data_IF_234990368820
#
_entry.id   IF_234990368820
#
_cell.length_a   1.000
_cell.length_b   1.000
_cell.length_c   1.000
_cell.angle_alpha   90.00
_cell.angle_beta   90.00
_cell.angle_gamma   90.00
#
_symmetry.space_group_name_H-M   'P 1'
#
loop_
_entity.id
_entity.type
_entity.pdbx_description
1 polymer ?
#
# COMPACT_ATOMS: atom_id res chain seq x y z
N UNK A 1 -10.70 3.81 19.42
CA UNK A 1 -10.92 2.79 19.32
C UNK A 1 -10.68 2.88 17.52
N UNK A 2 -9.50 2.66 16.94
CA UNK A 2 -9.11 2.56 15.42
C UNK A 2 -10.13 1.24 15.03
N UNK A 3 -11.02 1.65 13.80
CA UNK A 3 -11.48 0.35 12.77
C UNK A 3 -10.60 -0.55 12.30
N UNK A 4 -10.97 -2.01 12.37
CA UNK A 4 -10.59 -2.29 11.98
C UNK A 4 -10.60 -2.11 10.06
N UNK A 5 -9.42 -1.59 9.73
CA UNK A 5 -8.87 -1.27 7.90
C UNK A 5 -9.24 -2.51 7.18
N UNK A 6 -9.72 -2.52 6.01
CA UNK A 6 -9.99 -3.75 5.17
C UNK A 6 -8.86 -5.02 6.09
N UNK A 7 -9.59 -6.06 6.20
CA UNK A 7 -8.80 -7.42 6.56
C UNK A 7 -7.60 -7.73 5.09
N UNK A 8 -6.36 -7.77 5.72
CA UNK A 8 -5.45 -8.40 4.72
C UNK A 8 -5.89 -9.54 4.75
N UNK A 9 -7.17 -9.90 3.65
CA UNK A 9 -7.39 -11.53 3.64
C UNK A 9 -6.36 -12.91 2.72
N UNK A 10 -5.26 -12.14 2.00
CA UNK A 10 -4.41 -13.06 1.05
C UNK A 10 -3.11 -12.56 1.45
N UNK A 11 -2.68 -12.39 3.02
CA UNK A 11 -1.33 -11.52 3.66
C UNK A 11 -0.96 -12.64 4.70
N UNK A 12 0.05 -13.75 4.58
CA UNK A 12 0.64 -14.91 5.49
C UNK A 12 1.94 -14.53 5.95
N UNK A 13 2.07 -14.23 6.83
CA UNK A 13 3.53 -14.38 7.89
C UNK A 13 4.28 -16.08 7.63
N UNK A 14 4.83 -16.59 7.10
CA UNK A 14 5.35 -17.74 6.98
C UNK A 14 6.07 -17.85 8.10
N UNK A 15 5.92 -19.08 8.67
CA UNK A 15 6.59 -19.44 9.89
C UNK A 15 7.76 -20.82 9.07
N UNK A 16 8.54 -21.04 10.21
CA UNK A 16 9.70 -22.52 9.97
C UNK A 16 8.71 -23.92 9.64
N UNK A 17 7.87 -23.50 10.16
CA UNK A 17 6.75 -25.16 9.71
C UNK A 17 5.66 -24.64 8.72
N UNK A 18 5.60 -23.19 7.96
CA UNK A 18 4.61 -23.04 7.08
C UNK A 18 5.19 -24.11 5.76
N UNK A 19 4.40 -24.63 5.33
CA UNK A 19 4.35 -25.45 3.83
C UNK A 19 5.24 -23.84 3.28
N UNK A 20 6.53 -24.61 2.11
CA UNK A 20 6.91 -23.57 1.69
C UNK A 20 5.99 -23.36 0.37
N UNK A 21 5.61 -21.96 -0.26
CA UNK A 21 5.16 -21.30 -1.22
C UNK A 21 5.59 -21.37 -2.21
N UNK A 22 4.79 -21.96 -3.55
CA UNK A 22 5.53 -21.72 -5.10
C UNK A 22 5.76 -20.40 -5.11
N UNK A 23 7.33 -20.13 -5.86
CA UNK A 23 7.58 -19.15 -6.11
C UNK A 23 7.52 -19.49 -7.96
N UNK A 24 6.95 -18.64 -8.75
CA UNK A 24 7.11 -18.62 -10.10
C UNK A 24 8.22 -17.96 -10.56
N UNK A 25 8.59 -18.87 -11.06
CA UNK A 25 10.08 -17.29 -11.60
C UNK A 25 10.06 -17.92 -13.36
N UNK A 26 10.58 -17.08 -14.10
CA UNK A 26 10.59 -16.88 -15.52
C UNK A 26 11.88 -16.62 -15.56
N UNK A 27 12.88 -17.43 -16.46
CA UNK A 27 14.20 -17.50 -16.78
C UNK A 27 14.45 -17.28 -18.16
N UNK A 28 14.83 -16.48 -18.95
CA UNK A 28 15.40 -16.27 -20.29
C UNK A 28 13.76 -16.31 -21.25
N UNK A 29 12.56 -15.89 -20.37
CA UNK A 29 11.23 -15.61 -21.26
C UNK A 29 10.29 -17.03 -20.87
N UNK A 30 11.02 -17.88 -20.30
CA UNK A 30 10.32 -19.65 -20.27
C UNK A 30 10.07 -19.33 -18.85
N UNK A 31 8.79 -19.77 -18.65
CA UNK A 31 8.09 -20.02 -16.99
C UNK A 31 8.67 -20.98 -16.57
N UNK A 32 9.36 -21.21 -15.58
CA UNK A 32 9.97 -21.92 -14.48
C UNK A 32 9.93 -21.85 -13.13
N UNK A 33 9.05 -23.18 -12.77
CA UNK A 33 8.96 -23.41 -11.34
C UNK A 33 10.14 -23.57 -10.55
N UNK A 34 10.62 -21.83 -9.40
CA UNK A 34 11.79 -22.06 -8.84
C UNK A 34 11.24 -22.93 -7.79
N UNK A 35 11.50 -23.67 -7.30
CA UNK A 35 11.55 -24.84 -6.55
C UNK A 35 10.93 -23.68 -5.47
N UNK A 36 10.15 -24.46 -4.53
CA UNK A 36 9.31 -24.40 -3.37
C UNK A 36 10.41 -23.49 -1.80
N UNK A 37 10.38 -22.17 -1.90
CA UNK A 37 10.75 -21.02 -1.06
C UNK A 37 10.28 -21.13 0.30
N UNK A 38 10.94 -21.45 1.03
CA UNK A 38 10.95 -20.80 2.49
C UNK A 38 11.20 -19.36 2.76
N UNK A 39 10.66 -18.43 2.51
CA UNK A 39 11.06 -16.99 3.25
C UNK A 39 10.76 -16.94 4.58
N UNK A 40 10.35 -18.07 5.04
CA UNK A 40 10.28 -17.59 6.83
C UNK A 40 12.00 -17.12 7.46
N UNK A 41 12.94 -17.73 6.50
CA UNK A 41 14.34 -17.30 7.12
C UNK A 41 14.82 -15.66 6.67
N UNK A 42 13.84 -14.78 6.08
CA UNK A 42 13.60 -13.49 6.13
C UNK A 42 13.65 -12.76 7.19
N UNK A 43 12.19 -13.85 7.91
CA UNK A 43 11.77 -12.84 9.32
C UNK A 43 11.34 -11.75 9.00
N UNK A 44 11.01 -10.63 9.58
CA UNK A 44 10.73 -9.37 9.53
C UNK A 44 11.47 -8.26 8.50
N UNK A 45 12.20 -8.61 8.21
CA UNK A 45 12.74 -7.99 7.06
C UNK A 45 12.16 -8.22 5.65
N UNK A 46 11.21 -9.62 5.50
CA UNK A 46 10.79 -10.12 3.92
C UNK A 46 10.16 -11.08 3.66
N UNK A 47 9.95 -12.18 5.00
CA UNK A 47 9.20 -12.84 4.96
C UNK A 47 7.75 -13.11 4.39
N UNK A 48 7.04 -11.63 4.29
CA UNK A 48 5.71 -11.51 4.35
C UNK A 48 5.30 -12.00 2.81
N UNK A 49 4.22 -13.17 3.03
CA UNK A 49 3.60 -13.15 1.25
C UNK A 49 2.45 -12.46 0.94
N UNK A 50 2.08 -11.59 0.11
CA UNK A 50 1.04 -10.76 -0.05
C UNK A 50 0.14 -10.85 -1.57
N UNK A 51 -0.74 -10.02 -1.97
CA UNK A 51 -1.34 -9.75 -2.99
C UNK A 51 -1.11 -8.19 -3.37
N UNK A 52 -1.10 -7.70 -4.45
CA UNK A 52 -1.32 -6.30 -4.71
C UNK A 52 -1.88 -5.36 -4.17
N UNK A 53 -3.71 -6.40 -4.42
CA UNK A 53 -4.58 -5.45 -3.40
C UNK A 53 -4.22 -5.44 -2.19
N UNK A 54 -3.62 -6.29 -1.38
CA UNK A 54 -3.81 -6.31 -0.45
C UNK A 54 -2.44 -5.35 0.42
N UNK A 55 -1.29 -5.37 -0.42
CA UNK A 55 0.06 -4.06 0.24
C UNK A 55 -0.52 -3.12 -0.11
N UNK A 56 -1.35 -3.04 -1.62
CA UNK A 56 -2.02 -1.69 -1.82
C UNK A 56 -2.99 -1.35 -0.47
N UNK A 57 -3.77 -2.31 -0.14
CA UNK A 57 -4.26 -1.39 1.05
C UNK A 57 -4.15 -0.55 2.33
N UNK A 58 -2.54 -1.92 2.55
CA UNK A 58 -1.73 -1.65 4.04
C UNK A 58 -1.50 -0.43 3.57
N UNK A 59 -0.21 0.09 2.12
CA UNK A 59 0.05 1.54 2.00
C UNK A 59 -1.33 2.58 1.97
N UNK A 60 -1.98 2.44 1.71
CA UNK A 60 -3.04 3.33 1.70
C UNK A 60 -3.38 3.61 3.13
N UNK A 61 -3.41 2.39 3.76
CA UNK A 61 -4.18 2.94 4.86
C UNK A 61 -3.43 3.13 6.06
N UNK A 62 -1.66 2.92 5.84
CA UNK A 62 -0.45 3.14 6.53
C UNK A 62 -0.56 4.76 6.35
N UNK A 63 -0.62 5.29 4.85
CA UNK A 63 -0.61 7.42 4.36
C UNK A 63 -1.71 7.73 4.99
N UNK A 64 -3.03 7.23 5.04
CA UNK A 64 -3.95 7.60 5.59
C UNK A 64 -3.95 8.34 7.03
N UNK A 65 -2.72 7.75 7.84
CA UNK A 65 -2.77 7.36 9.11
C UNK A 65 -3.79 6.39 9.82
N UNK A 66 -4.70 5.65 9.48
CA UNK A 66 -5.47 4.54 9.94
C UNK A 66 -4.73 3.95 10.84
N UNK A 67 -3.26 3.30 10.54
CA UNK A 67 -2.90 2.69 11.37
C UNK A 67 -1.31 3.15 12.10
N UNK A 68 -1.13 4.47 12.59
CA UNK A 68 -0.44 4.87 13.22
C UNK A 68 -0.91 5.99 13.55
N UNK A 69 -0.49 6.90 15.00
CA UNK A 69 -0.79 7.44 15.94
C UNK A 69 0.01 8.87 14.99
N UNK A 70 -0.45 10.01 14.85
CA UNK A 70 -0.13 11.04 14.00
C UNK A 70 1.14 11.42 14.13
N UNK A 71 1.97 11.47 15.45
CA UNK A 71 3.18 11.28 15.92
C UNK A 71 4.19 10.36 15.41
N UNK A 72 4.24 9.45 15.18
CA UNK A 72 4.56 7.75 14.84
C UNK A 72 4.63 8.18 13.06
N UNK A 73 3.32 8.78 12.48
CA UNK A 73 3.50 8.50 10.92
C UNK A 73 3.94 10.00 10.48
N UNK A 74 4.32 11.00 11.42
CA UNK A 74 4.93 12.01 11.49
C UNK A 74 6.97 11.78 11.18
N UNK A 75 7.24 10.53 12.27
CA UNK A 75 8.33 9.99 12.30
C UNK A 75 8.82 9.12 11.20
N UNK A 76 7.79 8.63 10.77
CA UNK A 76 7.49 7.53 9.59
C UNK A 76 7.89 8.09 8.35
N UNK A 77 7.36 9.36 8.49
CA UNK A 77 7.53 10.13 6.85
C UNK A 77 9.04 10.95 7.10
N UNK A 78 9.44 10.79 8.06
CA UNK A 78 10.64 11.56 7.93
C UNK A 78 12.05 10.85 6.97
N UNK A 79 11.89 11.97 6.06
CA UNK A 79 13.00 11.08 4.94
C UNK A 79 14.19 11.44 4.85
N UNK A 80 15.31 10.50 4.20
CA UNK A 80 16.50 10.98 3.97
C UNK A 80 16.49 10.33 2.24
N UNK A 81 17.53 11.29 1.88
CA UNK A 81 18.39 10.65 0.63
C UNK A 81 18.42 9.24 0.46
N UNK A 82 18.34 8.09 -0.36
CA UNK A 82 19.09 7.04 -0.52
C UNK A 82 18.81 6.40 -2.02
N UNK A 83 19.63 5.27 -2.31
CA UNK A 83 20.01 5.26 -3.31
C UNK A 83 19.47 3.79 -3.60
N UNK A 84 18.03 3.65 -3.75
CA UNK A 84 17.47 2.68 -3.91
C UNK A 84 16.96 2.39 -5.10
N UNK A 85 16.98 3.90 -6.14
CA UNK A 85 16.21 4.41 -7.09
C UNK A 85 16.47 5.63 -7.35
N UNK A 86 16.73 6.01 -8.86
CA UNK A 86 16.85 7.80 -9.05
C UNK A 86 16.13 8.62 -8.41
N UNK A 87 16.38 9.41 -7.35
CA UNK A 87 15.57 10.76 -6.75
C UNK A 87 14.54 10.04 -5.41
N UNK A 88 15.15 8.49 -5.40
CA UNK A 88 14.53 8.00 -4.09
C UNK A 88 14.85 8.82 -2.50
N UNK A 89 13.88 8.88 -1.67
CA UNK A 89 13.91 9.08 -0.33
C UNK A 89 13.59 8.06 0.58
N UNK A 90 14.11 7.66 1.82
CA UNK A 90 14.18 6.88 3.02
C UNK A 90 12.90 6.82 3.95
N UNK A 91 12.08 6.35 4.47
CA UNK A 91 12.34 6.83 5.99
C UNK A 91 11.98 5.83 6.84
N UNK A 92 11.17 6.03 7.88
CA UNK A 92 11.38 4.43 8.81
C UNK A 92 10.03 3.49 8.37
N UNK A 93 10.66 2.91 7.36
CA UNK A 93 9.90 1.45 6.98
C UNK A 93 9.54 1.93 5.73
N UNK A 94 8.57 2.85 4.98
CA UNK A 94 8.81 3.46 3.24
C UNK A 94 9.72 4.18 2.94
N UNK A 95 9.76 4.07 1.40
CA UNK A 95 10.70 4.76 0.61
C UNK A 95 9.45 5.52 -0.17
N UNK A 96 10.12 6.56 -0.86
CA UNK A 96 9.56 7.65 -1.68
C UNK A 96 10.22 7.83 -2.83
N UNK A 97 10.10 7.69 -4.27
CA UNK A 97 10.04 8.36 -5.07
C UNK A 97 9.41 9.12 -6.36
N UNK A 98 9.83 9.86 -6.94
CA UNK A 98 8.96 11.14 -7.63
C UNK A 98 8.34 10.42 -8.71
N UNK A 99 7.41 10.92 -9.31
CA UNK A 99 6.09 10.34 -10.01
C UNK A 99 6.51 11.52 -11.64
N UNK A 100 7.18 12.80 -11.07
CA UNK A 100 7.10 13.03 -12.49
C UNK A 100 8.10 13.80 -12.82
N UNK A 101 9.75 12.33 -12.19
CA UNK A 101 11.06 12.98 -12.10
C UNK A 101 11.29 14.68 -11.96
N UNK A 102 10.66 15.31 -11.29
CA UNK A 102 10.52 16.82 -10.31
C UNK A 102 9.60 16.46 -9.27
N UNK A 103 10.17 17.67 -7.77
CA UNK A 103 9.42 17.07 -6.61
C UNK A 103 8.15 17.49 -6.71
N UNK A 104 7.59 18.43 -7.31
CA UNK A 104 6.35 18.96 -8.02
C UNK A 104 5.33 18.38 -8.36
N UNK A 105 6.02 17.07 -8.93
CA UNK A 105 4.09 16.10 -9.69
C UNK A 105 3.61 15.06 -8.69
N UNK A 106 4.35 15.36 -7.61
CA UNK A 106 3.81 14.26 -6.40
C UNK A 106 4.76 13.10 -6.44
N UNK A 107 4.16 12.35 -5.24
CA UNK A 107 5.50 11.18 -4.73
C UNK A 107 4.49 9.61 -4.68
N UNK A 108 5.29 9.05 -5.26
CA UNK A 108 4.60 7.21 -4.31
C UNK A 108 5.37 6.75 -3.38
N UNK A 109 4.89 6.71 -2.29
CA UNK A 109 4.97 5.88 -1.22
C UNK A 109 4.68 4.21 -1.12
N UNK A 110 6.14 3.73 -0.45
CA UNK A 110 5.78 2.18 -0.92
C UNK A 110 7.49 1.77 -0.50
N UNK A 111 6.85 0.25 -0.24
CA UNK A 111 8.22 -0.15 -0.19
C UNK A 111 8.47 -1.72 -1.49
N UNK A 112 9.88 -1.84 -1.78
CA UNK A 112 9.44 -3.07 -2.67
C UNK A 112 10.36 -4.24 -1.87
N UNK A 113 10.05 -5.29 -2.84
CA UNK A 113 11.10 -6.59 -2.15
C UNK A 113 11.37 -7.35 -3.36
N UNK A 114 12.96 -7.96 -2.90
CA UNK A 114 13.21 -8.85 -3.90
C UNK A 114 13.58 -9.90 -3.21
N UNK A 115 13.27 -11.18 -3.53
CA UNK A 115 13.67 -12.67 -2.85
C UNK A 115 13.97 -13.41 -4.51
N UNK A 116 14.61 -14.53 -4.45
CA UNK A 116 14.75 -15.25 -5.76
C UNK A 116 13.87 -15.64 -6.25
N UNK A 117 13.78 -15.45 -7.85
CA UNK A 117 12.57 -15.54 -8.63
C UNK A 117 11.16 -14.13 -8.36
N UNK A 118 11.37 -13.47 -7.13
CA UNK A 118 10.22 -12.00 -7.26
C UNK A 118 10.63 -10.95 -7.10
N UNK A 119 9.86 -10.19 -7.35
CA UNK A 119 10.28 -8.88 -7.10
C UNK A 119 8.97 -7.89 -7.10
N UNK A 120 8.88 -7.42 -6.22
CA UNK A 120 7.61 -6.16 -6.06
C UNK A 120 8.66 -4.63 -6.42
N UNK A 121 7.18 -3.66 -6.64
CA UNK A 121 7.54 -2.20 -6.77
C UNK A 121 6.40 -1.66 -6.91
N UNK A 122 6.19 -0.51 -6.09
CA UNK A 122 4.60 0.17 -6.40
C UNK A 122 4.47 0.80 -4.64
N UNK A 123 3.38 1.60 -4.43
CA UNK A 123 2.92 2.15 -3.28
C UNK A 123 1.61 2.93 -3.93
N UNK A 124 1.59 4.08 -2.91
CA UNK A 124 0.35 4.49 -3.20
C UNK A 124 0.33 6.01 -3.38
N UNK A 125 -0.28 7.19 -3.57
CA UNK A 125 0.19 8.91 -3.51
C UNK A 125 -0.42 9.13 -2.93
N UNK A 126 -0.30 10.87 -2.38
CA UNK A 126 -0.91 11.19 -1.56
C UNK A 126 -2.90 11.52 -2.22
N UNK A 127 -2.81 11.78 -3.62
CA UNK A 127 -4.36 11.27 -3.78
C UNK A 127 -4.41 10.58 -3.84
N UNK A 128 -4.23 9.08 -3.34
CA UNK A 128 -4.99 7.98 -3.19
C UNK A 128 -4.98 6.68 -4.43
N UNK A 129 -4.52 7.05 -4.93
CA UNK A 129 -3.82 6.49 -6.28
C UNK A 129 -3.00 5.36 -5.69
N UNK A 130 -3.09 3.93 -6.13
CA UNK A 130 -2.19 2.67 -6.11
C UNK A 130 -1.65 2.49 -6.71
N UNK A 131 -0.42 1.59 -7.04
CA UNK A 131 -0.10 1.02 -7.79
C UNK A 131 0.59 -0.06 -7.24
N UNK A 132 0.68 -1.44 -7.76
CA UNK A 132 1.87 -2.70 -7.64
C UNK A 132 1.89 -3.30 -8.82
N UNK A 133 3.40 -3.20 -9.15
CA UNK A 133 4.05 -4.09 -10.01
C UNK A 133 4.93 -5.29 -9.41
N UNK A 134 4.05 -6.67 -9.52
CA UNK A 134 5.25 -7.80 -9.62
C UNK A 134 5.71 -8.51 -10.53
N UNK A 135 6.81 -8.78 -10.56
CA UNK A 135 7.35 -9.36 -11.52
C UNK A 135 8.02 -10.91 -11.32
N UNK A 136 8.03 -11.96 -11.88
CA UNK A 136 8.86 -13.17 -11.16
C UNK A 136 9.92 -13.34 -12.44
N UNK A 137 10.77 -12.01 -12.87
CA UNK A 137 12.04 -12.50 -13.31
C UNK A 137 12.48 -11.49 -12.90
N UNK A 138 13.72 -11.93 -12.32
CA UNK A 138 15.00 -11.09 -11.78
C UNK A 138 15.75 -10.51 -13.20
N UNK A 139 15.68 -9.75 -13.85
CA UNK A 139 17.12 -9.29 -14.62
C UNK A 139 18.58 -9.48 -14.24
N UNK A 140 19.56 -10.04 -15.16
CA UNK A 140 20.77 -10.13 -14.54
C UNK A 140 21.33 -8.88 -14.61
N UNK A 141 20.83 -8.09 -15.56
CA UNK A 141 21.03 -6.16 -15.46
C UNK A 141 21.12 -5.34 -14.55
N UNK A 142 22.03 -4.62 -14.00
CA UNK A 142 21.68 -3.92 -12.36
C UNK A 142 20.35 -3.10 -12.70
N UNK A 143 20.30 -2.37 -14.00
CA UNK A 143 19.21 -1.62 -14.11
C UNK A 143 17.88 -1.99 -14.14
N UNK A 144 17.46 -3.91 -14.25
CA UNK A 144 16.49 -4.07 -14.14
C UNK A 144 15.91 -3.40 -13.07
N UNK A 145 16.10 -3.69 -12.03
CA UNK A 145 15.57 -3.19 -10.52
C UNK A 145 14.88 -1.72 -11.01
N UNK A 146 15.38 -0.69 -11.47
CA UNK A 146 14.92 0.42 -12.14
C UNK A 146 13.68 0.31 -13.28
N UNK A 147 13.90 -0.73 -14.24
CA UNK A 147 12.97 -0.22 -15.06
C UNK A 147 11.55 -0.95 -14.26
N UNK A 148 11.69 -1.84 -13.19
CA UNK A 148 10.69 -1.83 -12.65
C UNK A 148 9.53 -0.94 -12.05
N UNK A 149 10.76 0.25 -11.43
CA UNK A 149 10.30 1.82 -11.04
C UNK A 149 9.41 2.33 -12.18
N UNK A 150 10.46 2.26 -13.11
CA UNK A 150 9.83 3.47 -13.92
C UNK A 150 8.43 3.01 -14.70
N UNK A 151 8.56 1.51 -14.80
CA UNK A 151 7.23 0.99 -14.70
C UNK A 151 5.91 1.96 -14.18
N UNK A 152 6.17 1.35 -12.50
CA UNK A 152 5.66 1.86 -12.03
C UNK A 152 5.42 3.44 -12.11
N UNK A 153 6.12 4.49 -12.16
CA UNK A 153 5.80 5.70 -12.50
C UNK A 153 5.34 5.75 -14.10
N UNK A 154 5.45 5.24 -14.78
CA UNK A 154 4.67 5.08 -16.08
C UNK A 154 3.28 4.91 -16.10
N UNK A 155 2.69 3.92 -15.21
CA UNK A 155 1.75 3.67 -15.03
C UNK A 155 1.01 5.08 -14.37
N UNK A 156 1.34 5.65 -13.03
CA UNK A 156 1.06 6.59 -12.26
C UNK A 156 1.04 8.17 -13.08
N UNK A 157 1.90 7.97 -14.24
CA UNK A 157 1.68 9.56 -15.39
C UNK A 157 0.41 9.28 -16.70
N UNK A 158 0.26 7.83 -16.48
CA UNK A 158 -1.12 7.58 -17.02
C UNK A 158 -2.23 7.30 -16.76
N UNK A 159 -2.27 7.46 -15.46
CA UNK A 159 -3.40 7.64 -14.37
C UNK A 159 -4.23 9.00 -14.03
N UNK A 160 -4.65 9.64 -14.51
CA UNK A 160 -5.61 10.87 -14.06
C UNK A 160 -5.34 10.73 -12.54
N UNK A 161 -5.03 12.65 -12.03
CA UNK A 161 -5.13 12.74 -10.78
C UNK A 161 -6.44 12.67 -10.16
N UNK A 162 -6.51 12.33 -9.02
CA UNK A 162 -8.16 12.35 -8.10
C UNK A 162 -8.45 13.85 -7.72
N UNK A 163 -9.19 14.41 -8.02
CA UNK A 163 -9.61 16.01 -7.01
C UNK A 163 -9.58 15.72 -5.98
N UNK A 164 -9.32 15.80 -5.30
CA UNK A 164 -9.27 15.86 -3.91
C UNK A 164 -10.77 16.82 -3.06
N UNK A 165 -11.36 17.65 -3.44
CA UNK A 165 -12.84 18.32 -3.15
C UNK A 165 -13.88 17.30 -3.11
N UNK A 166 -13.76 16.06 -3.81
CA UNK A 166 -14.37 14.91 -3.74
C UNK A 166 -15.01 13.86 -2.39
N UNK A 167 -13.51 13.99 -2.07
CA UNK A 167 -13.54 12.79 -0.43
C UNK A 167 -14.30 13.94 0.50
N UNK A 168 -14.08 15.49 0.52
CA UNK A 168 -14.08 15.76 1.32
C UNK A 168 -15.93 16.22 1.78
N UNK A 169 -16.18 16.47 0.03
CA UNK A 169 -17.90 16.13 0.29
C UNK A 169 -18.17 15.04 0.63
N UNK A 170 -17.95 14.02 0.27
CA UNK A 170 -18.45 12.63 1.07
C UNK A 170 -18.59 13.14 2.49
N UNK A 171 -17.42 12.91 2.95
CA UNK A 171 -16.96 12.79 4.42
C UNK A 171 -18.27 13.47 4.77
N UNK A 172 -18.72 14.69 4.82
CA UNK A 172 -18.88 15.90 5.44
C UNK A 172 -20.50 15.46 4.50
N UNK A 173 -20.86 14.94 3.74
CA UNK A 173 -22.67 14.63 3.44
C UNK A 173 -22.74 13.28 4.48
N UNK A 174 -21.72 12.11 4.28
CA UNK A 174 -22.24 11.00 5.08
C UNK A 174 -22.33 11.22 6.72
N UNK A 175 -21.33 12.23 7.14
CA UNK A 175 -21.58 12.92 8.59
C UNK A 175 -22.92 13.37 8.99
N UNK A 176 -23.61 14.41 7.71
CA UNK A 176 -24.32 15.24 7.93
C UNK A 176 -25.53 14.00 7.78
N UNK A 177 -25.39 13.19 7.21
CA UNK A 177 -26.89 12.16 6.89
C UNK A 177 -26.94 11.65 8.49
N UNK A 178 -25.95 11.19 9.13
CA UNK A 178 -25.89 10.13 9.77
C UNK A 178 -26.16 11.07 11.33
N UNK A 179 -26.12 12.25 11.48
CA UNK A 179 -26.24 13.10 12.76
C UNK A 179 -27.88 13.52 12.45
N UNK A 180 -28.58 13.25 11.57
CA UNK A 180 -29.67 13.62 11.04
C UNK A 180 -30.30 12.56 11.01
N UNK A 181 -29.96 11.29 10.87
CA UNK A 181 -30.84 10.29 11.37
C UNK A 181 -31.05 9.82 12.84
N UNK A 182 -30.33 10.11 13.59
CA UNK A 182 -29.79 9.99 14.83
C UNK A 182 -30.80 11.48 15.18
N UNK A 183 -30.65 12.31 15.20
CA UNK A 183 -31.89 13.31 15.61
C UNK A 183 -33.23 12.84 15.47
N UNK A 184 -33.44 12.43 14.13
CA UNK A 184 -34.96 12.10 14.42
C UNK A 184 -35.15 10.88 15.00
N UNK A 185 -34.88 9.60 15.37
CA UNK A 185 -34.45 8.69 15.92
C UNK A 185 -34.38 9.15 17.84
N UNK A 186 -33.68 10.20 18.40
CA UNK A 186 -34.24 10.84 19.21
C UNK A 186 -35.63 11.57 19.63
N UNK A 187 -36.19 12.04 18.68
CA UNK A 187 -37.35 13.06 18.88
C UNK A 187 -38.72 12.07 18.73
N UNK A 188 -38.15 10.79 18.00
CA UNK A 188 -39.36 10.34 17.40
C UNK A 188 -39.74 9.09 19.37
N UNK A 189 -38.50 8.53 20.14
CA UNK A 189 -38.43 8.15 21.39
C UNK A 189 -38.84 9.04 22.57
N UNK A 190 -38.69 10.40 22.30
CA UNK A 190 -39.44 11.51 23.28
C UNK A 190 -40.90 11.46 23.22
N UNK A 191 -41.17 10.89 22.02
CA UNK A 191 -42.92 11.04 22.09
C UNK A 191 -43.91 10.15 22.12
N UNK A 192 -43.07 8.82 22.49
CA UNK A 192 -43.97 7.56 22.60
C UNK A 192 -44.12 7.02 24.36
N UNK A 193 -44.00 8.03 25.14
CA UNK A 193 -44.22 7.76 26.58
C UNK A 193 -45.43 8.48 27.03
N UNK A 194 -46.66 7.48 26.91
CA UNK A 194 -47.69 6.78 27.97
C UNK A 194 -49.27 7.86 27.24
N UNK A 195 -50.17 7.14 27.27
CA UNK A 195 -51.17 6.75 28.12
C UNK A 195 -51.79 5.40 28.63
N UNK A 196 -52.15 5.32 30.41
CA UNK A 196 -53.02 4.90 30.63
C UNK A 196 -52.55 3.17 30.91
#
# INVERSE_FOLDING_TARGET
MTKPHGTLRNTILPSALSPPAPLSATRRGFLREVGFANTSVLGAAGALVSTGQDLTAYFSAQLAGELLPPEALAQMRAIVPCDLARGAEYGLGPARYPISGDAGGGWCWGHGGTVEGTRTRGGVTEDDRAVLVAVNEISPNPEGSQAVIDTVVRIFQAVPHRDHRTRAHRTKAHRRKASRTEKHRSETRTKGGSPS
#
